data_IF_060219895364
#
_entry.id   IF_060219895364
#
_cell.length_a   1.000
_cell.length_b   1.000
_cell.length_c   1.000
_cell.angle_alpha   90.00
_cell.angle_beta   90.00
_cell.angle_gamma   90.00
#
_symmetry.space_group_name_H-M   'P 1'
#
loop_
_entity.id
_entity.type
_entity.pdbx_description
1 polymer ?
#
# COMPACT_ATOMS: atom_id res chain seq x y z
N UNK A 1 1.90 15.50 -4.70
CA UNK A 1 2.78 14.90 -5.01
C UNK A 1 2.09 14.15 -6.29
N UNK A 2 2.42 13.74 -7.51
CA UNK A 2 1.34 12.95 -8.04
C UNK A 2 1.62 11.58 -8.48
N UNK A 3 0.57 10.70 -8.54
CA UNK A 3 1.37 9.36 -8.53
C UNK A 3 2.23 8.95 -9.81
N UNK A 4 2.69 9.61 -10.70
CA UNK A 4 3.28 9.98 -11.65
C UNK A 4 5.24 9.95 -11.36
N UNK A 5 5.02 10.52 -9.50
CA UNK A 5 6.43 11.15 -9.20
C UNK A 5 6.70 9.98 -8.08
N UNK A 6 6.14 8.70 -7.85
CA UNK A 6 6.27 7.80 -7.20
C UNK A 6 6.90 6.70 -7.56
N UNK A 7 7.64 5.92 -6.71
CA UNK A 7 8.47 4.64 -6.99
C UNK A 7 7.52 3.33 -6.81
N UNK A 8 7.01 3.46 -5.48
CA UNK A 8 5.52 2.35 -4.78
C UNK A 8 4.46 3.14 -4.19
N UNK A 9 3.80 2.19 -4.29
CA UNK A 9 2.60 3.08 -3.51
C UNK A 9 2.24 2.21 -1.51
N UNK A 10 1.54 3.23 -0.80
CA UNK A 10 1.07 2.22 -0.04
C UNK A 10 -0.34 2.67 0.22
N UNK A 11 -1.72 1.72 0.04
CA UNK A 11 -2.79 1.83 0.16
C UNK A 11 -3.43 1.52 2.05
N UNK A 12 -3.89 2.39 2.01
CA UNK A 12 -4.68 2.37 3.50
C UNK A 12 -5.87 2.43 3.28
N UNK A 13 -6.91 1.32 3.48
CA UNK A 13 -8.22 1.34 2.91
C UNK A 13 -8.99 0.65 4.21
N UNK A 14 -10.63 1.23 4.50
CA UNK A 14 -11.29 0.20 5.45
C UNK A 14 -11.85 -0.45 4.14
N UNK A 15 -12.58 -1.72 4.77
CA UNK A 15 -13.61 -2.41 4.63
C UNK A 15 -15.15 -2.30 4.91
N UNK A 16 -15.96 -1.85 3.78
CA UNK A 16 -17.12 -1.60 3.78
C UNK A 16 -17.72 -2.87 3.30
N UNK A 17 -18.68 -3.37 3.99
CA UNK A 17 -20.33 -4.56 3.12
C UNK A 17 -19.10 -5.23 2.34
N UNK A 18 -18.09 -5.98 3.38
CA UNK A 18 -17.14 -7.23 2.40
C UNK A 18 -16.63 -6.52 1.15
N UNK A 19 -16.34 -5.54 1.15
CA UNK A 19 -15.59 -4.98 -0.58
C UNK A 19 -14.48 -3.91 0.48
N UNK A 20 -14.16 -3.30 -1.01
CA UNK A 20 -13.47 -1.94 -1.13
C UNK A 20 -14.18 -0.80 -0.78
N UNK A 21 -13.65 0.67 -0.82
CA UNK A 21 -14.76 1.57 -0.56
C UNK A 21 -15.06 1.84 -2.25
N UNK A 22 -15.78 2.84 -2.48
CA UNK A 22 -16.01 3.36 -3.68
C UNK A 22 -15.28 4.31 -3.97
N UNK A 23 -14.39 5.04 -2.97
CA UNK A 23 -13.69 6.09 -3.27
C UNK A 23 -12.32 5.46 -3.66
N UNK A 24 -12.19 4.82 -3.23
CA UNK A 24 -10.53 3.27 -3.85
C UNK A 24 -10.51 3.48 -5.45
N UNK A 25 -11.86 2.23 -5.90
CA UNK A 25 -12.23 2.23 -6.79
C UNK A 25 -12.28 3.16 -7.81
N UNK A 26 -12.85 4.81 -7.49
CA UNK A 26 -12.61 5.63 -8.44
C UNK A 26 -11.34 6.43 -8.17
N UNK A 27 -10.95 6.51 -7.43
CA UNK A 27 -9.17 7.11 -7.43
C UNK A 27 -8.66 6.09 -8.71
N UNK A 28 -8.28 5.01 -8.38
CA UNK A 28 -7.88 4.00 -9.50
C UNK A 28 -7.86 4.11 -10.44
N UNK A 29 -9.21 4.72 -11.31
CA UNK A 29 -9.41 4.78 -12.39
C UNK A 29 -9.19 6.33 -13.09
N UNK A 30 -8.85 7.39 -12.28
CA UNK A 30 -8.47 9.04 -12.47
C UNK A 30 -7.07 9.07 -13.16
N UNK A 31 -6.27 8.22 -13.13
CA UNK A 31 -4.97 7.45 -13.99
C UNK A 31 -4.72 6.29 -14.22
N UNK A 32 -4.16 5.79 -15.12
CA UNK A 32 -3.30 4.85 -15.71
C UNK A 32 -2.03 4.39 -15.95
N UNK A 33 -1.11 4.56 -16.69
CA UNK A 33 0.05 4.62 -16.88
C UNK A 33 1.09 4.96 -15.55
N UNK A 34 0.62 6.43 -14.91
CA UNK A 34 1.40 6.32 -13.38
C UNK A 34 1.42 5.15 -12.72
N UNK A 35 0.81 4.22 -12.54
CA UNK A 35 0.24 3.21 -12.03
C UNK A 35 1.64 1.87 -12.06
N UNK A 36 1.43 1.98 -13.57
CA UNK A 36 2.26 0.21 -13.66
C UNK A 36 3.54 -0.11 -13.40
N UNK A 37 4.02 -1.03 -13.35
CA UNK A 37 4.99 -1.45 -12.56
C UNK A 37 5.74 -1.33 -11.28
N UNK A 38 4.87 -0.74 -10.53
CA UNK A 38 4.97 -0.08 -9.17
C UNK A 38 4.77 -0.84 -7.98
N UNK A 39 5.18 -1.08 -7.47
CA UNK A 39 4.88 -2.01 -6.11
C UNK A 39 3.94 -0.96 -5.34
N UNK A 40 3.03 -2.11 -4.76
CA UNK A 40 1.96 -1.73 -3.82
C UNK A 40 2.01 -2.45 -2.55
N UNK A 41 2.54 -1.40 -1.33
CA UNK A 41 1.41 -2.14 -0.01
C UNK A 41 0.23 -2.08 0.13
N UNK A 42 -0.41 -2.58 1.04
CA UNK A 42 -1.94 -2.83 1.42
C UNK A 42 -1.73 -2.48 3.31
N UNK A 43 -2.38 -1.27 3.73
CA UNK A 43 -2.84 -1.86 5.00
C UNK A 43 -4.10 -1.54 5.52
N UNK A 44 -5.06 -2.42 5.78
CA UNK A 44 -6.16 -2.76 5.75
C UNK A 44 -6.98 -2.64 7.45
N UNK A 45 -7.93 -1.82 7.34
CA UNK A 45 -8.55 -1.70 8.79
C UNK A 45 -10.14 -1.84 8.65
N UNK A 46 -10.57 -2.30 9.81
CA UNK A 46 -11.74 -2.71 10.01
C UNK A 46 -12.60 -3.37 11.33
N UNK A 47 -13.49 -4.11 11.46
CA UNK A 47 -13.73 -5.21 12.98
C UNK A 47 -13.06 -6.22 12.70
N UNK A 48 -13.99 -7.45 13.07
CA UNK A 48 -13.33 -8.45 13.22
C UNK A 48 -12.93 -9.55 12.00
N UNK A 49 -13.00 -8.83 11.08
CA UNK A 49 -12.03 -9.28 9.51
C UNK A 49 -10.88 -8.13 9.25
N UNK A 50 -10.91 -7.35 9.85
CA UNK A 50 -9.60 -6.43 9.67
C UNK A 50 -9.36 -5.96 8.35
N UNK A 51 -10.09 -6.04 7.73
CA UNK A 51 -10.32 -5.04 6.26
C UNK A 51 -9.66 -6.50 4.86
N UNK A 52 -9.52 -7.48 5.78
CA UNK A 52 -8.40 -8.50 4.36
C UNK A 52 -9.60 -8.76 3.30
N UNK A 53 -10.68 -8.69 3.52
CA UNK A 53 -11.70 -8.81 2.31
C UNK A 53 -11.69 -7.83 1.16
N UNK A 54 -11.63 -6.51 1.68
CA UNK A 54 -11.46 -5.59 0.90
C UNK A 54 -9.74 -5.64 0.25
N UNK A 55 -8.58 -5.56 1.17
CA UNK A 55 -7.53 -5.70 0.52
C UNK A 55 -7.66 -6.98 -0.72
N UNK A 56 -8.12 -8.09 -0.26
CA UNK A 56 -7.89 -9.10 -1.23
C UNK A 56 -8.87 -8.45 -2.51
N UNK A 57 -9.42 -8.27 -2.66
CA UNK A 57 -10.56 -7.31 -3.84
C UNK A 57 -9.60 -6.42 -4.28
N UNK A 58 -9.15 -5.42 -4.15
CA UNK A 58 -8.16 -4.47 -4.39
C UNK A 58 -6.67 -5.43 -5.11
N UNK A 59 -6.55 -6.11 -4.67
CA UNK A 59 -5.03 -6.77 -4.80
C UNK A 59 -5.59 -6.71 -6.41
N UNK A 60 -6.77 -7.67 -6.53
CA UNK A 60 -6.74 -7.97 -7.96
C UNK A 60 -7.35 -7.04 -8.62
N UNK A 61 -7.59 -5.58 -8.47
CA UNK A 61 -7.77 -4.72 -9.15
C UNK A 61 -6.69 -4.06 -9.58
N UNK A 62 -6.19 -3.92 -8.58
CA UNK A 62 -4.72 -3.81 -8.27
C UNK A 62 -3.22 -4.10 -10.13
N UNK A 63 -3.78 -5.75 -9.83
CA UNK A 63 -2.91 -6.50 -11.14
C UNK A 63 -3.82 -6.06 -12.26
N UNK A 64 -4.76 -5.73 -12.18
CA UNK A 64 -5.37 -5.06 -13.43
C UNK A 64 -4.67 -4.25 -14.32
N UNK A 65 -4.39 -3.38 -13.35
CA UNK A 65 -3.38 -1.91 -13.81
C UNK A 65 -1.98 -2.34 -13.78
N UNK A 66 -1.35 -3.32 -13.88
CA UNK A 66 -0.10 -4.03 -13.67
C UNK A 66 0.71 -3.11 -12.29
N UNK A 67 -0.10 -2.61 -11.77
CA UNK A 67 0.43 -2.32 -10.38
C UNK A 67 0.99 -3.91 -9.83
N UNK A 68 1.53 -3.93 -8.99
CA UNK A 68 2.36 -5.13 -8.28
C UNK A 68 2.03 -5.27 -6.53
N UNK A 69 1.20 -5.95 -6.17
CA UNK A 69 0.61 -5.96 -4.77
C UNK A 69 1.54 -6.86 -4.02
N UNK A 70 1.72 -6.35 -2.89
CA UNK A 70 3.39 -7.15 -2.29
C UNK A 70 2.43 -8.21 -1.41
N UNK A 71 3.15 -8.86 -1.25
CA UNK A 71 2.56 -10.31 -0.52
C UNK A 71 2.46 -9.70 0.83
N UNK A 72 3.75 -9.09 1.82
CA UNK A 72 3.35 -8.18 3.15
C UNK A 72 2.23 -7.49 3.33
N UNK A 73 1.08 -7.46 4.15
CA UNK A 73 0.78 -6.10 4.37
C UNK A 73 0.31 -6.16 5.75
N UNK A 74 -0.55 -4.90 6.06
CA UNK A 74 -0.89 -4.79 7.43
C UNK A 74 -1.95 -5.11 7.56
N UNK A 75 -3.28 -6.07 8.48
CA UNK A 75 -4.36 -5.28 8.94
C UNK A 75 -4.77 -5.60 10.24
N UNK A 76 -5.38 -4.93 10.35
CA UNK A 76 -5.82 -4.09 11.80
C UNK A 76 -7.35 -3.72 11.96
N UNK A 77 -7.47 -5.24 13.17
CA UNK A 77 -8.74 -5.09 13.94
C UNK A 77 -9.59 -3.79 14.53
N UNK A 78 -10.87 -4.48 14.46
CA UNK A 78 -11.14 -2.86 15.44
C UNK A 78 -10.76 -2.17 15.76
N UNK A 79 -10.64 -1.33 14.52
CA UNK A 79 -9.72 0.09 14.70
C UNK A 79 -9.95 0.98 15.52
N UNK A 80 -10.94 1.05 16.70
CA UNK A 80 -11.99 1.94 17.15
C UNK A 80 -10.93 1.45 18.10
N UNK A 81 -10.82 0.68 18.24
CA UNK A 81 -10.82 -0.16 20.11
C UNK A 81 -8.40 0.44 19.98
N UNK A 82 -8.12 0.56 18.74
CA UNK A 82 -6.58 1.02 18.78
C UNK A 82 -6.33 2.56 18.90
N UNK A 83 -6.99 3.32 19.18
CA UNK A 83 -6.88 4.76 19.45
C UNK A 83 -6.96 4.89 21.38
N UNK A 84 -6.16 5.45 21.93
CA UNK A 84 -6.47 6.44 23.10
C UNK A 84 -7.48 7.42 23.07
N UNK A 85 -7.77 7.70 24.43
CA UNK A 85 -8.40 9.01 24.72
C UNK A 85 -8.35 10.21 23.97
N UNK A 86 -7.33 10.49 23.81
CA UNK A 86 -6.41 11.92 22.80
C UNK A 86 -6.78 11.29 21.04
N UNK A 87 -7.27 10.44 21.24
CA UNK A 87 -7.39 9.70 19.33
C UNK A 87 -5.84 9.45 18.94
N UNK A 88 -4.66 9.29 19.73
CA UNK A 88 -3.46 8.80 19.03
C UNK A 88 -3.56 7.67 18.63
N UNK A 89 -3.49 7.03 17.38
CA UNK A 89 -3.43 5.55 17.05
C UNK A 89 -2.38 4.73 17.98
N UNK A 90 -3.00 3.91 18.30
CA UNK A 90 -2.04 2.90 19.56
C UNK A 90 -1.76 1.51 18.67
N UNK A 91 -0.75 1.82 17.98
CA UNK A 91 -0.17 -0.23 17.67
C UNK A 91 0.11 -0.75 18.33
N UNK A 92 -0.07 -2.36 18.48
CA UNK A 92 0.67 -2.90 18.98
C UNK A 92 1.64 -3.80 18.42
N UNK A 93 2.69 -4.66 18.92
CA UNK A 93 3.99 -5.54 18.53
C UNK A 93 3.93 -6.05 16.92
N UNK A 94 2.65 -6.80 16.95
CA UNK A 94 2.13 -7.17 15.15
C UNK A 94 1.77 -6.13 14.61
N UNK A 95 1.06 -5.08 14.68
CA UNK A 95 1.45 -3.83 13.96
C UNK A 95 2.23 -3.23 13.18
N UNK A 96 3.13 -3.34 14.29
CA UNK A 96 4.33 -2.34 14.27
C UNK A 96 5.49 -3.75 13.42
N UNK A 97 5.51 -4.85 13.40
CA UNK A 97 6.11 -5.98 12.92
C UNK A 97 5.72 -6.29 11.56
N UNK A 98 4.29 -5.82 11.33
CA UNK A 98 3.83 -6.17 10.06
C UNK A 98 4.19 -5.08 9.17
N UNK A 99 4.17 -3.87 9.66
CA UNK A 99 4.85 -2.65 8.93
C UNK A 99 6.00 -2.31 8.54
N UNK A 100 7.12 -2.85 9.09
CA UNK A 100 8.62 -3.06 8.93
C UNK A 100 8.73 -3.93 7.98
N UNK A 101 7.91 -5.33 8.22
CA UNK A 101 8.23 -6.32 6.75
C UNK A 101 7.88 -6.01 5.97
N UNK A 102 6.61 -5.04 5.25
CA UNK A 102 5.95 -4.53 4.63
C UNK A 102 7.07 -2.87 4.29
N UNK A 103 7.68 -2.25 4.73
CA UNK A 103 8.14 -1.02 4.05
C UNK A 103 9.52 -2.22 3.74
N UNK A 104 10.59 -2.87 4.54
CA UNK A 104 11.56 -3.86 3.83
C UNK A 104 11.56 -4.31 3.17
N UNK A 105 10.43 -5.31 2.64
CA UNK A 105 9.92 -6.00 1.25
C UNK A 105 10.10 -4.75 0.11
N UNK A 106 9.06 -3.70 0.26
CA UNK A 106 9.36 -2.66 -0.59
C UNK A 106 10.76 -2.45 -0.83
N UNK A 107 11.29 -1.86 0.00
CA UNK A 107 12.61 -1.37 -0.45
C UNK A 107 12.93 -2.22 -1.54
N UNK A 108 13.23 -3.71 -0.91
CA UNK A 108 14.12 -4.26 -1.35
C UNK A 108 13.38 -4.93 -2.99
N UNK A 109 12.15 -4.27 -3.48
CA UNK A 109 11.76 -4.79 -4.58
C UNK A 109 12.07 -3.33 -5.20
N UNK A 110 11.74 -2.21 -4.32
CA UNK A 110 12.15 -0.83 -5.60
C UNK A 110 13.82 -1.06 -5.59
N UNK A 111 14.48 -1.63 -4.87
CA UNK A 111 15.99 -1.63 -5.26
C UNK A 111 16.68 -2.40 -6.07
N UNK A 112 15.95 -3.67 -6.37
CA UNK A 112 15.53 -4.53 -7.64
C UNK A 112 15.33 -3.64 -8.79
N UNK A 113 14.37 -3.15 -9.21
CA UNK A 113 14.22 -2.16 -10.01
C UNK A 113 15.04 -1.28 -10.35
N UNK A 114 15.44 -0.68 -9.55
CA UNK A 114 16.71 0.64 -9.44
C UNK A 114 18.00 -0.46 -10.20
N UNK A 115 18.40 -1.67 -9.79
CA UNK A 115 19.33 -2.09 -9.72
C UNK A 115 19.22 -2.88 -11.33
N UNK A 116 18.01 -3.13 -12.20
CA UNK A 116 17.78 -3.68 -13.34
C UNK A 116 17.50 -2.66 -14.06
N UNK A 117 17.34 -1.22 -14.05
CA UNK A 117 17.13 -0.32 -14.49
C UNK A 117 18.74 0.77 -15.15
N UNK A 118 19.48 0.41 -13.94
CA UNK A 118 20.92 0.92 -13.62
C UNK A 118 21.88 0.15 -14.81
N UNK A 119 21.59 -0.93 -14.88
CA UNK A 119 21.86 -2.08 -16.02
C UNK A 119 21.68 -1.97 -17.32
N UNK A 120 20.27 -1.36 -17.34
CA UNK A 120 20.27 -0.21 -18.64
C UNK A 120 20.88 1.26 -18.89
N UNK A 121 21.03 1.55 -17.66
CA UNK A 121 21.32 3.44 -17.87
C UNK A 121 22.11 3.57 -16.52
N UNK A 122 23.85 4.06 -16.46
CA UNK A 122 24.49 4.02 -15.82
C UNK A 122 24.13 5.38 -15.11
N UNK A 123 23.98 5.86 -13.94
CA UNK A 123 23.85 6.94 -13.22
C UNK A 123 22.59 7.46 -13.23
N UNK A 124 22.48 7.34 -11.35
CA UNK A 124 21.90 8.22 -10.24
C UNK A 124 21.58 8.20 -8.85
N UNK A 125 21.66 8.63 -7.84
CA UNK A 125 21.53 8.25 -6.68
C UNK A 125 20.36 8.26 -5.90
N UNK A 126 19.45 7.34 -5.55
CA UNK A 126 17.85 7.48 -5.61
C UNK A 126 18.01 7.38 -4.20
N UNK A 127 17.04 8.85 -4.28
CA UNK A 127 16.05 8.72 -3.39
C UNK A 127 14.70 8.39 -3.56
N UNK A 128 14.36 7.42 -2.90
CA UNK A 128 12.85 6.68 -2.93
C UNK A 128 11.39 7.73 -2.52
N UNK A 129 10.62 7.65 -3.12
CA UNK A 129 9.48 8.77 -3.14
C UNK A 129 8.62 7.68 -3.24
N UNK A 130 7.51 8.02 -1.69
CA UNK A 130 6.67 6.57 -1.29
C UNK A 130 5.55 7.08 -0.77
N UNK A 131 4.27 7.68 -1.63
CA UNK A 131 3.34 8.44 -1.18
C UNK A 131 2.16 7.60 -0.32
N UNK A 132 1.79 7.54 0.48
CA UNK A 132 0.33 6.75 0.86
C UNK A 132 -1.31 7.57 0.65
N UNK A 133 -1.71 7.29 0.43
CA UNK A 133 -3.25 7.22 -0.11
C UNK A 133 -3.90 6.45 0.79
N UNK A 134 -4.82 7.08 1.64
CA UNK A 134 -6.31 7.08 2.31
C UNK A 134 -7.35 7.37 1.49
N UNK A 135 -8.19 5.71 1.85
CA UNK A 135 -9.56 5.81 1.57
C UNK A 135 -10.53 6.07 2.47
#
# INVERSE_FOLDING_TARGET
MGANAADAYVFVTPQYNFGPPPSFLNALNYVYKEWNYKPAGMVSYGRVSEGVRSALVEKLTLTTLKIMPMVEAVAIPNISAQFDDMENFMPDDHHVRSGNALLTERALQIGRSAENDAAINSTTANTYRIPYFYF
#
